data_IF_482028126205
#
_entry.id   IF_482028126205
#
_cell.length_a   1.000
_cell.length_b   1.000
_cell.length_c   1.000
_cell.angle_alpha   90.00
_cell.angle_beta   90.00
_cell.angle_gamma   90.00
#
_symmetry.space_group_name_H-M   'P 1'
#
loop_
_entity.id
_entity.type
_entity.pdbx_description
1 polymer ?
#
# COMPACT_ATOMS: atom_id res chain seq x y z
N UNK A 1 8.72 -9.49 5.44
CA UNK A 1 8.24 -8.70 4.93
C UNK A 1 6.59 -8.34 4.33
N UNK A 2 5.86 -7.00 4.39
CA UNK A 2 4.39 -7.14 3.67
C UNK A 2 3.99 -5.28 3.69
N UNK A 3 3.64 -4.76 2.71
CA UNK A 3 3.18 -3.39 3.13
C UNK A 3 1.35 -3.78 3.02
N UNK A 4 0.50 -2.98 4.41
CA UNK A 4 -0.84 -2.90 4.37
C UNK A 4 -1.46 -1.60 4.13
N UNK A 5 -1.95 -1.50 3.01
CA UNK A 5 -2.97 -0.52 2.37
C UNK A 5 -4.21 -0.50 2.64
N UNK A 6 -4.95 0.76 2.87
CA UNK A 6 -6.47 0.87 2.43
C UNK A 6 -6.73 0.63 1.47
N UNK A 7 -7.57 -0.05 0.84
CA UNK A 7 -8.01 -0.37 -0.46
C UNK A 7 -9.24 0.58 -0.42
N UNK A 8 -10.20 0.54 -1.37
CA UNK A 8 -11.75 0.65 -1.73
C UNK A 8 -12.33 0.33 -1.28
N UNK A 9 -12.32 -1.20 -1.54
CA UNK A 9 -12.95 -2.67 -1.13
C UNK A 9 -12.69 -3.13 0.00
N UNK A 10 -11.72 -2.40 0.69
CA UNK A 10 -11.50 -2.51 2.49
C UNK A 10 -9.87 -2.85 2.47
N UNK A 11 -8.94 -2.79 3.58
CA UNK A 11 -7.41 -3.27 3.56
C UNK A 11 -7.16 -4.59 2.98
N UNK A 12 -6.00 -4.12 2.28
CA UNK A 12 -5.22 -5.55 1.26
C UNK A 12 -3.56 -5.49 1.88
N UNK A 13 -3.31 -6.12 1.73
CA UNK A 13 -1.81 -6.30 1.89
C UNK A 13 -0.61 -7.07 0.78
N UNK A 14 0.05 -6.14 0.62
CA UNK A 14 1.41 -6.76 -0.99
C UNK A 14 2.45 -7.41 0.03
N UNK A 15 2.84 -8.75 -0.14
CA UNK A 15 3.65 -9.53 0.15
C UNK A 15 5.07 -9.24 -1.19
N UNK A 16 6.09 -9.90 -0.90
CA UNK A 16 7.30 -10.36 -1.98
C UNK A 16 6.66 -11.50 -2.68
N UNK A 17 6.88 -11.02 -4.48
CA UNK A 17 6.31 -12.08 -5.37
C UNK A 17 4.96 -11.52 -5.74
N UNK A 18 4.31 -10.95 -5.46
CA UNK A 18 2.94 -10.45 -5.26
C UNK A 18 2.56 -10.19 -7.13
N UNK A 19 1.41 -10.31 -7.67
CA UNK A 19 1.41 -10.08 -8.92
C UNK A 19 1.44 -8.46 -9.37
N UNK A 20 1.83 -7.90 -10.76
CA UNK A 20 1.20 -6.23 -11.02
C UNK A 20 -0.35 -5.92 -10.46
N UNK A 21 -0.08 -4.63 -9.91
CA UNK A 21 -1.54 -4.58 -9.69
C UNK A 21 -1.78 -3.13 -9.39
N UNK A 22 -2.67 -2.03 -10.35
CA UNK A 22 -3.00 -0.83 -9.58
C UNK A 22 -3.91 -0.66 -9.03
N UNK A 23 -4.41 -0.33 -7.71
CA UNK A 23 -5.53 0.11 -6.78
C UNK A 23 -5.52 1.39 -6.60
N UNK A 24 -6.88 1.77 -6.45
CA UNK A 24 -7.32 3.66 -5.43
C UNK A 24 -6.83 2.80 -4.22
N UNK A 25 -6.22 3.89 -3.31
CA UNK A 25 -6.75 4.15 -1.84
C UNK A 25 -7.53 5.22 -1.42
N UNK A 26 -8.40 4.14 -0.43
CA UNK A 26 -8.95 5.50 0.06
C UNK A 26 -8.59 5.83 1.80
N UNK A 27 -9.03 7.21 2.33
CA UNK A 27 -8.53 7.68 3.55
C UNK A 27 -8.35 6.37 4.59
N UNK A 28 -7.18 6.64 5.32
CA UNK A 28 -6.76 5.41 6.00
C UNK A 28 -5.20 5.31 6.44
N UNK A 29 -4.51 4.31 7.00
CA UNK A 29 -3.24 3.74 7.47
C UNK A 29 -2.55 3.01 6.04
N UNK A 30 -1.61 3.17 5.73
CA UNK A 30 -0.70 2.32 5.24
C UNK A 30 0.18 1.73 6.47
N UNK A 31 0.45 0.32 6.66
CA UNK A 31 1.39 -0.31 7.56
C UNK A 31 2.35 -1.44 6.88
N UNK A 32 3.52 -0.39 6.85
CA UNK A 32 4.53 -1.33 6.77
C UNK A 32 5.39 -2.40 7.42
N UNK A 33 5.19 -3.56 7.58
CA UNK A 33 5.73 -4.64 8.55
C UNK A 33 7.34 -5.04 7.82
N UNK A 34 8.07 -4.70 7.76
CA UNK A 34 9.46 -4.77 7.40
C UNK A 34 10.22 -4.82 8.45
N UNK A 35 11.72 -5.08 8.35
CA UNK A 35 12.84 -4.74 9.12
C UNK A 35 12.69 -3.26 9.87
N UNK A 36 12.23 -2.42 9.34
CA UNK A 36 11.49 -1.13 9.54
C UNK A 36 10.56 -0.53 9.66
N UNK A 37 9.69 -1.20 10.48
CA UNK A 37 8.17 -1.05 10.42
C UNK A 37 7.91 0.44 10.51
N UNK A 38 6.82 0.85 9.58
CA UNK A 38 6.36 2.43 10.08
C UNK A 38 4.95 2.45 9.32
N UNK A 39 4.06 3.44 9.93
CA UNK A 39 3.05 3.86 9.82
C UNK A 39 2.70 4.79 9.33
N UNK A 40 1.77 5.43 8.44
CA UNK A 40 1.77 6.38 7.27
C UNK A 40 0.01 6.63 7.06
N UNK A 41 -0.86 7.89 7.72
CA UNK A 41 -2.21 8.27 7.41
C UNK A 41 -1.86 8.96 6.24
N UNK A 42 -2.99 8.85 5.46
CA UNK A 42 -3.59 9.17 3.84
C UNK A 42 -4.96 9.46 4.31
N UNK A 43 -5.11 10.84 2.92
CA UNK A 43 -6.56 10.90 2.92
C UNK A 43 -7.32 10.53 1.83
N UNK A 44 -5.58 9.88 0.99
CA UNK A 44 -6.00 9.19 -0.36
C UNK A 44 -4.98 8.84 -1.07
N UNK A 45 -5.32 8.22 -2.21
CA UNK A 45 -4.42 8.26 -3.46
C UNK A 45 -4.43 7.18 -4.06
N UNK A 46 -3.55 6.43 -4.99
CA UNK A 46 -3.24 5.47 -5.64
C UNK A 46 -2.04 4.22 -5.79
N UNK A 47 -1.91 3.18 -5.34
CA UNK A 47 -0.89 2.21 -5.80
C UNK A 47 -0.80 1.62 -6.59
N UNK A 48 0.42 1.67 -7.43
CA UNK A 48 1.53 0.52 -8.17
C UNK A 48 2.10 -0.26 -7.56
N UNK A 49 1.94 -1.66 -8.22
CA UNK A 49 2.99 -3.18 -7.60
C UNK A 49 3.49 -3.55 -8.90
N UNK A 50 4.60 -3.46 -8.94
CA UNK A 50 5.13 -4.45 -10.22
C UNK A 50 6.30 -4.45 -10.24
N UNK A 51 7.21 -5.64 -9.97
CA UNK A 51 8.56 -6.40 -10.20
C UNK A 51 8.66 -6.02 -8.68
N UNK A 52 8.17 -6.47 -7.49
CA UNK A 52 8.44 -6.01 -6.22
C UNK A 52 8.56 -4.80 -6.28
N UNK A 53 8.40 -4.00 -6.88
CA UNK A 53 8.48 -2.63 -6.46
C UNK A 53 6.82 -1.99 -6.09
N UNK A 54 6.70 -1.01 -5.07
CA UNK A 54 5.50 -0.58 -4.74
C UNK A 54 5.75 0.78 -4.58
N UNK A 55 4.72 1.33 -5.22
CA UNK A 55 4.67 3.25 -5.88
C UNK A 55 3.32 3.15 -5.22
N UNK A 56 3.06 4.46 -4.14
CA UNK A 56 2.28 4.78 -3.59
C UNK A 56 2.64 6.85 -3.94
N UNK A 57 0.94 6.72 -4.58
CA UNK A 57 0.95 8.44 -4.78
C UNK A 57 0.08 8.88 -3.72
N UNK A 58 0.28 9.79 -2.43
CA UNK A 58 -1.22 9.75 -1.79
C UNK A 58 -0.97 11.50 -1.42
N UNK A 59 -2.31 11.84 -1.18
CA UNK A 59 -2.35 12.77 -0.58
C UNK A 59 -2.33 12.79 0.92
N UNK A 60 -1.68 14.02 2.00
CA UNK A 60 -1.32 13.64 3.28
C UNK A 60 -2.72 14.54 3.86
#
# INVERSE_FOLDING_TARGET
DGVKFPGALGQFEVLNGHAPIISVLEAGDIECKGSSPFKISISGGFVEVENNVVLACVEK
#
